data_IF_108827189385
#
_entry.id   IF_108827189385
#
_cell.length_a   1.000
_cell.length_b   1.000
_cell.length_c   1.000
_cell.angle_alpha   90.00
_cell.angle_beta   90.00
_cell.angle_gamma   90.00
#
_symmetry.space_group_name_H-M   'P 1'
#
loop_
_entity.id
_entity.type
_entity.pdbx_description
1 polymer ?
#
# COMPACT_ATOMS: atom_id res chain seq x y z
N UNK A 1 15.71 -14.79 8.67
CA UNK A 1 14.39 -15.50 9.02
C UNK A 1 13.29 -14.34 8.37
N UNK A 2 12.26 -14.89 7.82
CA UNK A 2 11.22 -13.65 6.96
C UNK A 2 10.21 -13.75 8.70
N UNK A 3 10.22 -12.07 9.08
CA UNK A 3 9.26 -11.95 10.18
C UNK A 3 7.84 -12.58 9.31
N UNK A 4 6.70 -12.89 10.16
CA UNK A 4 5.85 -13.14 9.38
C UNK A 4 4.90 -12.47 10.02
N UNK A 5 4.19 -12.03 8.91
CA UNK A 5 2.98 -10.39 9.42
C UNK A 5 2.03 -11.13 9.26
N UNK A 6 0.95 -10.49 10.37
CA UNK A 6 -0.65 -11.18 9.95
C UNK A 6 -1.17 -9.86 10.46
N UNK A 7 -2.79 -9.93 9.84
CA UNK A 7 -3.66 -8.98 10.28
C UNK A 7 -4.11 -9.71 11.92
N UNK A 8 -4.27 -8.50 12.34
CA UNK A 8 -5.31 -8.77 14.14
C UNK A 8 -6.42 -8.40 14.09
N UNK A 9 -6.46 -7.19 13.55
CA UNK A 9 -8.34 -6.75 13.10
C UNK A 9 -8.49 -5.82 12.55
N UNK A 10 -9.41 -5.52 11.60
CA UNK A 10 -9.97 -3.99 10.60
C UNK A 10 -10.56 -3.49 11.52
N UNK A 11 -10.34 -2.36 11.24
CA UNK A 11 -10.97 -0.79 12.03
C UNK A 11 -11.58 0.35 10.75
N UNK A 12 -12.91 0.54 11.55
CA UNK A 12 -13.46 1.20 10.23
C UNK A 12 -14.36 2.11 11.01
N UNK A 13 -13.81 3.60 10.49
CA UNK A 13 -14.64 4.49 11.22
C UNK A 13 -16.07 5.20 10.68
N UNK A 14 -16.86 4.78 12.19
CA UNK A 14 -18.18 5.14 12.32
C UNK A 14 -18.98 6.37 11.86
N UNK A 15 -17.93 7.50 11.63
CA UNK A 15 -18.22 8.79 11.01
C UNK A 15 -18.48 8.28 9.37
N UNK A 16 -17.98 7.75 9.12
CA UNK A 16 -17.72 7.11 7.39
C UNK A 16 -18.22 6.36 6.93
N UNK A 17 -18.59 5.00 8.22
CA UNK A 17 -18.94 3.75 7.59
C UNK A 17 -20.34 3.65 8.22
N UNK A 18 -21.43 2.72 7.59
CA UNK A 18 -22.16 2.35 8.64
C UNK A 18 -21.88 0.48 9.15
N UNK A 19 -22.81 0.09 9.98
CA UNK A 19 -22.17 -1.12 10.12
C UNK A 19 -22.25 -1.90 8.94
N UNK A 20 -22.96 -2.21 8.20
CA UNK A 20 -23.39 -2.97 6.86
C UNK A 20 -22.17 -2.41 5.64
N UNK A 21 -22.12 -1.31 5.60
CA UNK A 21 -21.04 -0.91 4.34
C UNK A 21 -19.68 -1.41 4.99
N UNK A 22 -19.73 -1.22 6.78
CA UNK A 22 -17.92 -1.77 6.74
C UNK A 22 -18.06 -3.38 6.84
N UNK A 23 -18.86 -4.21 6.97
CA UNK A 23 -19.30 -5.27 6.88
C UNK A 23 -19.55 -5.94 5.34
N UNK A 24 -19.96 -5.21 4.14
CA UNK A 24 -19.89 -5.41 2.85
C UNK A 24 -18.98 -5.45 2.29
N UNK A 25 -17.75 -4.08 2.87
CA UNK A 25 -16.63 -3.80 2.69
C UNK A 25 -15.50 -5.44 3.06
N UNK A 26 -15.56 -5.56 4.85
CA UNK A 26 -14.48 -6.90 5.04
C UNK A 26 -15.15 -8.39 4.60
N UNK A 27 -16.28 -8.62 4.00
CA UNK A 27 -16.77 -9.30 3.20
C UNK A 27 -15.72 -9.47 1.84
N UNK A 28 -16.20 -8.50 1.26
CA UNK A 28 -15.32 -8.19 -0.09
C UNK A 28 -13.99 -8.02 -0.26
N UNK A 29 -13.47 -7.72 0.85
CA UNK A 29 -11.95 -7.98 1.31
C UNK A 29 -11.75 -9.01 1.80
N UNK A 30 -12.06 -10.17 2.05
CA UNK A 30 -12.10 -11.31 2.34
C UNK A 30 -11.40 -11.58 3.83
N UNK A 31 -11.87 -10.43 4.34
CA UNK A 31 -11.66 -10.38 5.82
C UNK A 31 -12.60 -11.30 6.38
N UNK A 32 -12.43 -12.01 7.51
CA UNK A 32 -13.26 -12.82 8.77
C UNK A 32 -14.53 -11.22 9.11
N UNK A 33 -15.44 -11.96 9.09
CA UNK A 33 -16.29 -11.04 9.91
C UNK A 33 -16.54 -11.71 11.76
N UNK A 34 -16.13 -12.93 12.23
CA UNK A 34 -16.44 -14.09 13.26
C UNK A 34 -16.54 -13.05 14.67
N UNK A 35 -15.82 -11.89 14.70
CA UNK A 35 -15.83 -11.33 15.57
C UNK A 35 -15.76 -9.76 15.55
N UNK A 36 -17.07 -8.96 15.80
CA UNK A 36 -17.13 -7.95 15.40
C UNK A 36 -17.30 -7.24 17.23
N UNK A 37 -16.24 -6.14 17.24
CA UNK A 37 -16.58 -5.08 18.06
C UNK A 37 -17.16 -3.75 17.70
N UNK A 38 -18.08 -2.89 18.49
CA UNK A 38 -17.98 -1.79 18.18
C UNK A 38 -18.02 -0.63 19.31
N UNK A 39 -17.16 0.75 19.23
CA UNK A 39 -17.73 1.52 20.26
C UNK A 39 -18.40 2.66 19.72
N UNK A 40 -18.43 4.38 19.94
CA UNK A 40 -18.98 5.08 19.99
C UNK A 40 -18.18 5.81 18.30
N UNK A 41 -16.97 5.50 17.99
CA UNK A 41 -16.30 6.20 16.91
C UNK A 41 -16.02 4.79 15.54
N UNK A 42 -16.03 3.65 16.18
CA UNK A 42 -14.61 2.21 15.30
C UNK A 42 -15.76 0.85 15.59
N UNK A 43 -16.01 0.72 14.03
CA UNK A 43 -16.81 -0.95 13.90
C UNK A 43 -15.24 -1.26 13.65
N UNK A 44 -14.48 -2.27 14.21
CA UNK A 44 -13.71 -3.70 14.52
C UNK A 44 -14.56 -4.65 14.29
N UNK A 45 -13.41 -5.55 13.47
CA UNK A 45 -13.84 -6.98 13.21
C UNK A 45 -12.02 -7.76 13.66
N UNK A 46 -12.26 -8.24 14.34
CA UNK A 46 -10.89 -8.78 14.95
C UNK A 46 -10.80 -10.48 14.20
N UNK A 47 -9.59 -10.20 13.81
CA UNK A 47 -9.41 -11.66 12.78
C UNK A 47 -8.40 -12.52 13.51
N UNK A 48 -8.12 -12.34 14.84
CA UNK A 48 -7.14 -13.25 15.39
C UNK A 48 -6.77 -12.66 17.10
N UNK A 49 -6.73 -14.03 17.70
CA UNK A 49 -6.44 -13.44 18.77
C UNK A 49 -4.91 -12.69 19.48
N UNK A 50 -4.86 -11.69 20.36
CA UNK A 50 -3.62 -11.23 20.88
C UNK A 50 -2.41 -11.60 21.11
N UNK A 51 -3.05 -13.01 21.13
CA UNK A 51 -2.02 -14.05 21.59
C UNK A 51 -1.17 -14.75 21.01
N UNK A 52 -2.03 -14.71 19.76
CA UNK A 52 -1.03 -15.29 18.76
C UNK A 52 0.39 -14.55 17.73
N UNK A 53 0.41 -13.23 18.51
CA UNK A 53 1.43 -12.03 18.32
C UNK A 53 2.39 -12.40 19.11
N UNK A 54 4.06 -11.79 18.92
CA UNK A 54 4.78 -11.92 19.61
C UNK A 54 4.97 -10.39 20.20
N UNK A 55 4.89 -10.87 21.65
CA UNK A 55 5.07 -9.62 23.12
C UNK A 55 6.80 -9.24 23.08
N UNK A 56 6.36 -7.99 22.87
CA UNK A 56 8.28 -7.16 23.76
C UNK A 56 8.29 -7.62 24.76
N UNK A 57 9.70 -7.91 24.69
CA UNK A 57 10.17 -8.59 26.02
C UNK A 57 10.20 -7.55 27.67
N UNK A 58 9.41 -6.48 27.71
CA UNK A 58 9.23 -5.58 28.78
C UNK A 58 8.04 -5.66 29.52
N UNK A 59 7.16 -6.27 28.29
CA UNK A 59 5.12 -6.57 28.26
C UNK A 59 4.80 -5.33 28.25
N UNK A 60 5.52 -4.62 27.72
CA UNK A 60 5.09 -3.15 27.47
C UNK A 60 4.65 -2.88 25.87
N UNK A 61 3.37 -2.52 25.43
CA UNK A 61 3.47 -2.21 24.07
C UNK A 61 3.72 -3.87 22.98
N UNK A 62 2.71 -4.06 22.74
CA UNK A 62 2.98 -5.26 21.14
C UNK A 62 3.32 -4.69 19.98
N UNK A 63 3.98 -5.17 19.57
CA UNK A 63 4.70 -4.12 18.12
C UNK A 63 3.59 -4.87 17.01
N UNK A 64 2.02 -4.01 17.27
CA UNK A 64 1.18 -4.29 16.52
C UNK A 64 1.56 -2.33 15.74
N UNK A 65 0.80 -2.68 14.40
CA UNK A 65 1.10 -1.58 13.51
C UNK A 65 -0.40 -1.55 12.78
N UNK A 66 -0.71 -0.18 12.67
CA UNK A 66 -1.95 0.49 11.80
C UNK A 66 -1.75 0.58 10.18
N UNK A 67 -2.12 0.28 9.30
CA UNK A 67 -1.94 0.26 8.03
C UNK A 67 -3.57 0.76 7.75
N UNK A 68 -3.05 2.05 6.64
CA UNK A 68 -4.61 2.89 6.70
C UNK A 68 -4.42 2.18 4.76
N UNK A 69 -6.27 1.45 5.12
CA UNK A 69 -6.69 0.81 3.63
C UNK A 69 -6.96 1.86 2.83
N UNK A 70 -7.95 3.03 3.43
CA UNK A 70 -8.66 3.90 2.99
C UNK A 70 -9.08 4.91 3.96
N UNK A 71 -9.79 6.00 3.32
CA UNK A 71 -10.35 6.71 4.30
C UNK A 71 -11.65 5.86 4.98
N UNK A 72 -10.80 6.34 6.63
CA UNK A 72 -11.86 5.60 7.48
C UNK A 72 -11.70 4.17 7.55
N UNK A 73 -10.82 3.88 6.99
CA UNK A 73 -10.54 1.96 6.79
C UNK A 73 -8.74 1.90 7.48
N UNK A 74 -8.48 1.13 8.68
CA UNK A 74 -7.44 0.75 9.14
C UNK A 74 -7.58 -0.59 9.61
N UNK A 75 -5.96 -1.19 8.91
CA UNK A 75 -5.76 -2.57 9.93
C UNK A 75 -4.60 -2.44 10.86
N UNK A 76 -4.92 -3.60 11.51
CA UNK A 76 -3.90 -4.02 12.78
C UNK A 76 -3.14 -4.91 12.19
N UNK A 77 -1.63 -4.36 12.08
CA UNK A 77 -0.86 -5.75 11.81
C UNK A 77 0.24 -6.27 12.80
N UNK A 78 0.70 -7.12 13.00
CA UNK A 78 1.53 -7.92 13.81
C UNK A 78 2.40 -9.08 13.45
N UNK A 79 4.00 -9.15 13.99
CA UNK A 79 4.51 -9.71 14.01
C UNK A 79 4.13 -11.18 14.61
N UNK A 80 3.91 -12.74 13.74
CA UNK A 80 3.53 -13.88 14.44
C UNK A 80 4.76 -14.38 14.99
N UNK A 81 3.60 -15.03 16.63
CA UNK A 81 4.83 -15.94 17.40
C UNK A 81 4.74 -17.11 16.38
N UNK A 82 6.38 -17.82 17.28
CA UNK A 82 6.77 -19.13 16.07
C UNK A 82 6.07 -20.10 16.22
N UNK A 83 5.58 -21.00 14.78
CA UNK A 83 4.85 -22.31 14.94
C UNK A 83 2.99 -21.73 15.11
N UNK A 84 2.71 -20.46 14.69
CA UNK A 84 1.46 -20.03 14.65
C UNK A 84 1.18 -20.46 12.82
N UNK A 85 0.54 -21.34 12.19
CA UNK A 85 0.19 -21.75 10.75
C UNK A 85 -1.14 -21.45 10.81
N UNK A 86 -2.05 -20.94 11.47
CA UNK A 86 -2.93 -20.18 10.75
C UNK A 86 -3.21 -19.23 10.39
N UNK A 87 -2.40 -18.94 9.07
CA UNK A 87 -2.44 -17.27 8.12
C UNK A 87 -4.23 -17.41 7.68
N UNK A 88 -5.02 -16.25 8.00
CA UNK A 88 -5.32 -15.94 7.28
C UNK A 88 -4.49 -15.05 6.10
N UNK A 89 -4.60 -15.33 5.30
CA UNK A 89 -3.64 -14.21 4.36
C UNK A 89 -4.57 -12.71 3.85
N UNK A 90 -4.11 -11.83 4.18
CA UNK A 90 -4.89 -10.88 3.98
C UNK A 90 -4.27 -9.77 2.44
N UNK A 91 -5.56 -10.23 1.85
CA UNK A 91 -4.57 -9.37 0.57
C UNK A 91 -5.49 -7.96 0.32
N UNK A 92 -5.52 -7.40 0.85
CA UNK A 92 -5.75 -5.64 0.46
C UNK A 92 -5.19 -5.40 -0.58
N UNK A 93 -5.45 -5.55 -1.41
CA UNK A 93 -5.18 -4.93 -3.31
C UNK A 93 -4.99 -3.45 -3.31
N UNK A 94 -4.37 -2.68 -2.31
CA UNK A 94 -4.19 -1.02 -2.57
C UNK A 94 -4.09 -0.98 -3.90
N UNK A 95 -4.77 -0.39 -5.12
CA UNK A 95 -4.17 -0.06 -6.44
C UNK A 95 -3.98 1.48 -6.20
N UNK A 96 -2.86 1.79 -6.31
CA UNK A 96 -2.40 3.24 -6.14
C UNK A 96 -1.88 3.74 -7.82
N UNK A 97 -3.30 4.46 -7.92
CA UNK A 97 -3.45 5.15 -9.45
C UNK A 97 -2.67 6.59 -9.40
N UNK A 98 -2.19 6.96 -10.56
CA UNK A 98 -1.52 8.27 -11.30
C UNK A 98 -2.81 9.12 -10.07
N UNK A 99 -1.91 9.96 -9.45
CA UNK A 99 -2.73 11.27 -8.42
C UNK A 99 -2.94 12.31 -10.05
N UNK A 100 -2.35 12.54 -10.66
CA UNK A 100 -2.26 13.41 -12.19
C UNK A 100 -1.49 13.10 -13.17
N UNK A 101 -2.70 13.29 -14.26
CA UNK A 101 -1.99 12.87 -15.73
C UNK A 101 -2.46 14.33 -16.35
N UNK A 102 -1.00 14.85 -16.90
CA UNK A 102 -0.99 16.15 -17.59
C UNK A 102 -0.50 16.25 -19.24
N UNK A 103 -1.91 15.99 -19.72
CA UNK A 103 -2.45 15.51 -20.84
C UNK A 103 -1.22 16.17 -21.77
N UNK A 104 -1.14 17.39 -21.51
CA UNK A 104 -0.30 18.55 -23.04
C UNK A 104 0.87 17.96 -22.75
N UNK A 105 1.95 17.74 -21.86
CA UNK A 105 2.95 17.44 -21.49
C UNK A 105 3.63 15.89 -21.09
N UNK A 106 2.43 15.22 -21.48
CA UNK A 106 2.46 13.43 -20.82
C UNK A 106 2.93 12.93 -20.34
N UNK A 107 2.85 14.12 -18.95
CA UNK A 107 3.42 13.50 -17.52
C UNK A 107 2.43 12.99 -16.47
N UNK A 108 2.75 11.86 -16.38
CA UNK A 108 1.93 10.87 -15.27
C UNK A 108 2.73 11.37 -14.32
N UNK A 109 1.70 11.43 -12.38
CA UNK A 109 2.01 11.62 -11.11
C UNK A 109 2.02 10.68 -10.81
N UNK A 110 2.39 10.28 -9.88
CA UNK A 110 1.42 9.38 -8.81
C UNK A 110 2.39 8.89 -7.79
N UNK A 111 2.06 7.53 -6.71
CA UNK A 111 2.92 7.18 -5.67
C UNK A 111 3.68 5.74 -6.40
N UNK A 112 4.80 5.36 -5.74
CA UNK A 112 5.74 4.21 -6.50
C UNK A 112 5.34 3.12 -5.23
N UNK A 113 5.51 3.64 -3.88
CA UNK A 113 5.17 2.92 -2.92
C UNK A 113 4.65 3.81 -1.96
N UNK A 114 3.66 3.13 -0.69
CA UNK A 114 2.76 4.04 -0.10
C UNK A 114 3.41 2.88 1.24
N UNK A 115 3.91 3.87 2.69
CA UNK A 115 4.59 3.16 3.46
C UNK A 115 3.22 1.98 4.58
N UNK A 116 3.62 1.03 4.51
CA UNK A 116 2.85 0.49 6.00
C UNK A 116 1.27 0.82 4.90
N UNK A 117 1.07 0.05 3.92
CA UNK A 117 0.34 -0.19 2.68
C UNK A 117 0.33 -1.42 1.90
N UNK A 118 -0.60 -2.47 2.10
CA UNK A 118 -0.24 -3.52 1.05
C UNK A 118 -0.69 -3.71 -0.49
N UNK A 119 0.72 -4.03 -1.15
CA UNK A 119 1.05 -3.78 -2.69
C UNK A 119 0.50 -4.77 -3.08
N UNK A 120 0.24 -4.88 -4.31
CA UNK A 120 -0.71 -5.89 -5.36
C UNK A 120 0.05 -7.12 -5.13
N UNK A 121 1.15 -7.34 -4.18
CA UNK A 121 1.74 -8.52 -4.06
C UNK A 121 1.92 -9.33 -2.44
N UNK A 122 0.96 -8.09 -2.27
CA UNK A 122 0.76 -8.58 -0.60
C UNK A 122 2.12 -8.15 0.40
N UNK A 123 3.01 -7.76 -0.29
CA UNK A 123 3.87 -7.30 0.76
C UNK A 123 3.33 -5.47 1.23
N UNK A 124 4.17 -5.23 2.41
CA UNK A 124 4.27 -3.64 2.40
C UNK A 124 5.66 -3.42 2.68
N UNK A 125 5.71 -2.06 2.88
CA UNK A 125 7.38 -1.44 2.71
C UNK A 125 7.43 -0.30 4.11
N UNK A 126 8.56 -0.22 4.56
CA UNK A 126 8.67 0.63 5.58
C UNK A 126 9.01 1.75 4.73
N UNK A 127 8.57 3.02 5.97
CA UNK A 127 9.20 4.25 5.52
C UNK A 127 10.53 4.37 4.78
N UNK A 128 11.65 3.79 5.76
CA UNK A 128 13.07 3.41 5.61
C UNK A 128 14.06 2.69 4.01
N UNK A 129 12.83 1.88 4.15
CA UNK A 129 13.13 0.70 2.84
C UNK A 129 12.72 1.31 1.58
N UNK A 130 11.57 2.31 1.54
CA UNK A 130 10.98 2.79 0.55
C UNK A 130 11.61 3.96 0.19
N UNK A 131 12.24 4.66 1.37
CA UNK A 131 13.60 5.60 0.84
C UNK A 131 14.69 5.18 0.16
N UNK A 132 15.36 4.53 0.66
CA UNK A 132 16.54 3.33 0.11
C UNK A 132 16.18 3.13 -1.19
N UNK A 133 14.81 2.72 -1.69
CA UNK A 133 14.64 2.36 -2.59
C UNK A 133 14.44 3.09 -4.06
N UNK A 134 13.88 4.37 -3.32
CA UNK A 134 13.69 5.50 -4.17
C UNK A 134 15.09 6.40 -4.78
N UNK A 135 16.06 6.25 -3.56
CA UNK A 135 17.48 6.60 -3.89
C UNK A 135 17.95 5.64 -4.33
N UNK A 136 18.26 4.35 -4.26
CA UNK A 136 18.98 3.84 -5.13
C UNK A 136 18.38 3.50 -6.37
N UNK A 137 16.91 3.46 -6.62
CA UNK A 137 15.89 4.20 -8.23
C UNK A 137 16.79 5.34 -9.43
N UNK A 138 16.54 6.27 -7.73
CA UNK A 138 17.65 7.72 -9.04
C UNK A 138 18.89 7.53 -9.09
N UNK A 139 19.59 6.79 -8.33
CA UNK A 139 21.28 6.70 -8.60
C UNK A 139 21.45 5.64 -9.89
N UNK A 140 20.74 4.96 -9.69
CA UNK A 140 21.32 3.77 -10.97
C UNK A 140 20.55 3.47 -12.02
N UNK A 141 19.42 3.25 -11.61
CA UNK A 141 18.41 2.82 -12.43
C UNK A 141 17.71 4.14 -13.52
N UNK A 142 16.54 4.71 -12.45
CA UNK A 142 16.04 5.86 -13.70
C UNK A 142 15.63 5.12 -14.92
N UNK A 143 15.30 4.39 -14.72
CA UNK A 143 14.78 3.59 -16.39
C UNK A 143 13.32 2.98 -16.19
N UNK A 144 12.48 3.60 -16.79
CA UNK A 144 11.00 3.11 -16.90
C UNK A 144 10.75 1.69 -17.89
N UNK A 145 9.96 0.99 -17.41
CA UNK A 145 9.47 -0.12 -18.07
C UNK A 145 7.96 -0.22 -17.75
N UNK A 146 7.65 -1.28 -19.10
CA UNK A 146 6.05 -1.23 -18.98
C UNK A 146 5.61 -2.91 -18.24
N UNK A 147 4.75 -3.00 -17.49
CA UNK A 147 4.42 -4.15 -16.94
C UNK A 147 5.42 -5.18 -16.47
N UNK A 148 6.75 -4.82 -15.97
CA UNK A 148 8.39 -5.53 -15.93
C UNK A 148 8.40 -6.85 -17.14
N UNK A 149 7.94 -6.33 -18.20
CA UNK A 149 8.05 -7.48 -19.31
C UNK A 149 8.90 -6.63 -20.24
N UNK A 150 8.88 -5.10 -20.72
CA UNK A 150 9.58 -3.98 -21.26
C UNK A 150 10.39 -3.08 -20.62
N UNK A 151 11.78 -3.58 -20.64
CA UNK A 151 12.53 -2.91 -20.00
C UNK A 151 13.35 -1.74 -21.12
N UNK A 152 13.46 -1.10 -21.09
CA UNK A 152 13.44 0.32 -22.07
C UNK A 152 12.67 1.44 -22.30
N UNK A 153 13.39 2.72 -21.23
CA UNK A 153 13.13 3.75 -21.11
C UNK A 153 11.70 4.33 -22.24
N UNK A 154 10.67 4.14 -21.54
CA UNK A 154 9.40 4.48 -22.19
C UNK A 154 8.86 5.80 -21.56
N UNK A 155 9.86 6.19 -20.76
CA UNK A 155 9.90 7.61 -20.11
C UNK A 155 10.80 7.83 -18.98
N UNK A 156 10.36 9.15 -18.88
CA UNK A 156 11.67 10.05 -18.48
C UNK A 156 11.43 10.39 -16.91
N UNK A 157 12.22 9.75 -15.76
CA UNK A 157 11.66 10.68 -14.40
C UNK A 157 11.89 11.99 -14.30
N UNK A 158 10.92 13.07 -13.81
CA UNK A 158 11.04 14.35 -13.82
C UNK A 158 10.99 15.30 -12.93
N UNK A 159 10.46 13.89 -11.70
CA UNK A 159 10.20 14.57 -10.61
C UNK A 159 9.81 13.12 -9.81
N UNK A 160 10.96 13.37 -8.32
CA UNK A 160 11.41 12.20 -7.21
C UNK A 160 11.30 12.26 -5.79
N UNK A 161 10.41 12.31 -5.11
CA UNK A 161 10.08 12.53 -3.50
C UNK A 161 9.75 11.95 -2.61
N UNK A 162 9.90 11.88 -1.73
CA UNK A 162 9.64 10.97 -0.54
C UNK A 162 8.90 12.04 0.27
N UNK A 163 7.69 11.66 0.73
CA UNK A 163 6.71 12.70 1.48
C UNK A 163 7.27 13.28 2.71
N UNK A 164 7.25 14.67 3.31
CA UNK A 164 7.84 14.46 4.62
C UNK A 164 6.90 14.32 5.93
N UNK A 165 5.45 14.56 5.29
CA UNK A 165 4.27 15.19 6.14
C UNK A 165 3.14 14.48 5.24
N UNK A 166 2.19 14.11 5.49
CA UNK A 166 1.05 13.55 4.95
C UNK A 166 0.58 14.31 4.67
N UNK A 167 -0.14 14.05 3.40
CA UNK A 167 -0.60 14.85 2.30
C UNK A 167 -1.91 14.13 1.54
N UNK A 168 -3.23 15.21 1.18
CA UNK A 168 -3.86 14.87 0.10
C UNK A 168 -4.00 14.90 -1.09
N UNK A 169 -4.45 14.20 -2.13
CA UNK A 169 -5.09 14.64 -3.39
C UNK A 169 -6.49 14.84 -3.54
N UNK A 170 -6.73 15.53 -3.86
CA UNK A 170 -8.34 15.80 -4.24
C UNK A 170 -8.06 15.37 -6.04
N UNK A 171 -9.34 14.29 -6.64
CA UNK A 171 -9.51 14.04 -7.72
C UNK A 171 -10.82 14.40 -8.26
N UNK A 172 -11.58 15.23 -7.46
CA UNK A 172 -12.88 15.78 -7.48
C UNK A 172 -14.03 14.52 -6.94
N UNK A 173 -14.10 13.41 -7.41
CA UNK A 173 -15.24 12.53 -6.87
C UNK A 173 -14.49 11.29 -6.16
N UNK A 174 -13.48 11.26 -5.64
CA UNK A 174 -12.30 10.67 -5.04
C UNK A 174 -11.43 11.79 -4.27
N UNK A 175 -11.24 11.11 -2.85
CA UNK A 175 -9.68 11.81 -1.99
C UNK A 175 -9.04 11.02 -1.54
N UNK A 176 -7.70 10.81 -2.16
CA UNK A 176 -6.81 10.22 -1.28
C UNK A 176 -5.83 10.90 -0.28
N UNK A 177 -5.58 10.01 0.64
CA UNK A 177 -4.69 10.58 1.81
C UNK A 177 -2.93 9.76 1.48
N UNK A 178 -2.45 10.29 1.52
CA UNK A 178 -0.95 9.60 1.39
C UNK A 178 -0.02 10.12 2.71
N UNK A 179 0.17 8.93 3.34
CA UNK A 179 1.19 9.08 4.37
C UNK A 179 2.73 9.53 4.33
N UNK A 180 3.09 10.14 5.29
CA UNK A 180 4.59 10.33 4.91
C UNK A 180 4.99 8.96 5.07
N UNK A 181 6.32 9.17 4.12
CA UNK A 181 7.11 7.89 3.99
C UNK A 181 6.56 7.74 2.16
N UNK A 182 5.48 7.92 1.59
CA UNK A 182 5.40 7.85 0.64
C UNK A 182 6.40 8.46 -0.49
N UNK A 183 6.83 7.18 -1.75
CA UNK A 183 7.74 7.80 -2.56
C UNK A 183 6.68 7.96 -3.84
N UNK A 184 6.73 9.16 -3.97
CA UNK A 184 6.01 9.74 -5.23
C UNK A 184 7.02 10.34 -6.45
N UNK A 185 6.24 9.76 -7.79
CA UNK A 185 7.34 10.26 -9.09
C UNK A 185 6.37 11.28 -9.40
N UNK A 186 6.95 11.82 -10.74
CA UNK A 186 6.43 12.09 -12.12
C UNK A 186 7.32 11.44 -13.14
N UNK A 187 6.76 10.99 -14.18
CA UNK A 187 7.37 10.41 -15.16
C UNK A 187 6.60 11.05 -17.05
N UNK A 188 7.99 11.79 -17.38
CA UNK A 188 7.34 11.99 -18.98
C UNK A 188 7.15 10.76 -20.14
N UNK A 189 6.39 10.57 -20.23
CA UNK A 189 6.19 9.59 -20.78
C UNK A 189 6.45 10.18 -22.09
N UNK A 190 7.79 9.01 -23.19
CA UNK A 190 8.18 9.49 -24.18
C UNK A 190 7.75 8.11 -25.28
N UNK A 191 7.21 7.49 -24.84
CA UNK A 191 6.63 6.07 -26.16
C UNK A 191 5.25 6.38 -26.39
N UNK A 192 4.75 6.74 -27.94
CA UNK A 192 3.09 6.82 -28.08
C UNK A 192 2.72 5.62 -27.49
N UNK A 193 2.74 4.83 -28.07
CA UNK A 193 1.64 3.40 -27.38
C UNK A 193 1.48 3.47 -26.17
N UNK A 194 2.55 3.44 -25.00
CA UNK A 194 2.36 3.73 -23.89
C UNK A 194 1.76 4.89 -23.20
N UNK A 195 1.59 5.54 -23.62
CA UNK A 195 1.17 7.61 -23.90
C UNK A 195 -0.72 6.81 -24.46
N UNK A 196 -1.02 6.50 -25.09
CA UNK A 196 -2.23 6.16 -25.44
C UNK A 196 -2.76 5.06 -24.30
N UNK A 197 -2.16 3.89 -24.07
CA UNK A 197 -2.54 3.09 -22.64
C UNK A 197 -3.06 4.32 -21.37
N UNK A 198 -2.06 4.97 -21.28
CA UNK A 198 -2.35 5.88 -20.24
C UNK A 198 -3.65 6.85 -20.51
N UNK A 199 -3.91 7.26 -21.86
CA UNK A 199 -5.33 7.96 -21.85
C UNK A 199 -6.01 7.35 -21.79
N UNK A 200 -6.31 6.31 -22.74
CA UNK A 200 -7.37 5.34 -22.18
C UNK A 200 -7.83 4.50 -21.19
N UNK A 201 -6.70 4.80 -20.14
CA UNK A 201 -7.00 4.10 -18.20
C UNK A 201 -6.07 2.50 -18.07
N UNK A 202 -5.79 2.06 -19.45
CA UNK A 202 -5.35 0.88 -19.34
C UNK A 202 -3.90 0.93 -18.43
N UNK A 203 -2.79 1.66 -18.35
CA UNK A 203 -2.27 1.91 -17.58
C UNK A 203 -2.37 3.15 -16.54
N UNK A 204 -2.64 2.49 -15.24
CA UNK A 204 -3.44 3.78 -14.05
C UNK A 204 -2.23 4.00 -13.23
N UNK A 205 -1.13 3.07 -13.03
CA UNK A 205 -0.15 3.35 -11.32
C UNK A 205 0.58 2.89 -11.72
N UNK A 206 2.30 3.26 -10.94
CA UNK A 206 3.22 2.72 -10.88
C UNK A 206 3.30 1.13 -10.29
N UNK A 207 4.16 0.54 -10.97
CA UNK A 207 4.78 -0.31 -10.39
C UNK A 207 6.84 -0.90 -9.71
N UNK A 208 7.26 -1.40 -8.86
CA UNK A 208 8.25 -1.47 -9.01
C UNK A 208 8.67 -3.12 -9.22
N UNK A 209 9.85 -3.13 -10.45
CA UNK A 209 10.61 -4.82 -10.19
C UNK A 209 11.73 -4.51 -9.58
N UNK A 210 12.12 -5.87 -8.88
CA UNK A 210 13.20 -6.06 -8.03
C UNK A 210 13.64 -6.93 -9.28
N UNK A 211 14.52 -7.47 -9.66
CA UNK A 211 15.82 -8.56 -9.61
C UNK A 211 16.27 -8.98 -8.51
N UNK A 212 16.14 -10.31 -7.63
CA UNK A 212 16.72 -10.83 -6.31
C UNK A 212 16.20 -11.77 -5.97
N UNK A 213 17.18 -12.98 -6.02
CA UNK A 213 17.11 -14.03 -5.72
C UNK A 213 16.12 -13.95 -3.59
N UNK A 214 15.18 -14.11 -4.06
CA UNK A 214 14.76 -14.39 -2.73
C UNK A 214 15.09 -15.73 -2.35
N UNK A 215 15.57 -15.44 -1.06
CA UNK A 215 15.91 -16.78 0.20
C UNK A 215 14.72 -17.09 0.76
N UNK A 216 14.12 -18.48 0.16
CA UNK A 216 12.89 -18.57 1.22
C UNK A 216 13.48 -19.40 2.51
N UNK A 217 13.04 -18.66 3.41
CA UNK A 217 13.55 -19.05 4.85
C UNK A 217 12.62 -20.45 5.40
#
# INVERSE_FOLDING_TARGET
>A
MKKSIAVHAILFDKFLFTADQATTFAQKEDFSVDEKREDDNIIAYLQRDKADFKINAFGEDMDFRVVTMAEGVAVLVGELEEGVTKTHEFSAKVTWNYTKVDEPKRVVTGPVLVPDSVDLQGDFEFPEDIQKAAFKFMEDARNIGEMHIKFGNIGIPVESWIAREPFFVDKGSEFKIFPSGTWMMSVKITDDKVWEKVRNGELTGFSIGFRGTREEA
#
